data_IF_535784068167
#
_entry.id   IF_535784068167
#
_cell.length_a   1.000
_cell.length_b   1.000
_cell.length_c   1.000
_cell.angle_alpha   90.00
_cell.angle_beta   90.00
_cell.angle_gamma   90.00
#
_symmetry.space_group_name_H-M   'P 1'
#
loop_
_entity.id
_entity.type
_entity.pdbx_description
1 polymer ?
#
# COMPACT_ATOMS: atom_id res chain seq x y z
N UNK A 1 11.83 -24.33 5.30
CA UNK A 1 11.47 -23.91 3.83
C UNK A 1 11.64 -22.53 3.89
N UNK A 2 12.95 -22.02 3.10
CA UNK A 2 13.25 -20.50 2.99
C UNK A 2 11.24 -20.16 2.41
N UNK A 3 11.38 -18.85 3.01
CA UNK A 3 10.05 -18.25 2.20
C UNK A 3 10.64 -17.22 1.69
N UNK A 4 10.50 -17.42 -0.17
CA UNK A 4 10.87 -16.41 -1.22
C UNK A 4 9.57 -14.80 -0.96
N UNK A 5 10.21 -13.99 -0.72
CA UNK A 5 9.56 -12.74 -0.75
C UNK A 5 9.23 -12.47 -2.10
N UNK A 6 8.09 -12.38 -2.59
CA UNK A 6 7.58 -12.13 -3.59
C UNK A 6 7.59 -9.94 -4.42
N UNK A 7 8.13 -10.15 -5.27
CA UNK A 7 7.93 -8.45 -6.01
C UNK A 7 7.97 -8.26 -7.25
N UNK A 8 7.66 -7.41 -7.59
CA UNK A 8 7.58 -6.49 -9.26
C UNK A 8 8.49 -6.11 -9.84
N UNK A 9 8.62 -6.14 -11.37
CA UNK A 9 10.00 -5.33 -12.02
C UNK A 9 8.67 -3.70 -11.69
N UNK A 10 9.71 -2.93 -11.44
CA UNK A 10 8.87 -1.50 -10.81
C UNK A 10 8.71 -0.30 -12.32
N UNK A 11 8.21 0.46 -12.53
CA UNK A 11 8.21 1.13 -13.62
C UNK A 11 10.05 2.06 -13.27
N UNK A 12 10.38 2.17 -14.68
CA UNK A 12 11.22 3.64 -14.60
C UNK A 12 11.07 4.70 -14.87
N UNK A 13 11.84 5.40 -14.16
CA UNK A 13 10.80 6.69 -13.90
C UNK A 13 10.68 7.60 -14.95
N UNK A 14 11.29 7.72 -16.28
CA UNK A 14 10.88 7.84 -17.13
C UNK A 14 9.60 7.72 -17.71
N UNK A 15 9.27 6.41 -17.49
CA UNK A 15 8.41 6.15 -18.13
C UNK A 15 6.79 6.05 -16.93
N UNK A 16 7.10 6.72 -16.05
CA UNK A 16 6.01 6.84 -14.70
C UNK A 16 4.95 7.71 -14.89
N UNK A 17 3.73 7.22 -14.66
CA UNK A 17 2.33 7.82 -14.67
C UNK A 17 2.24 7.72 -13.31
N UNK A 18 0.68 8.72 -12.73
CA UNK A 18 0.10 8.39 -11.91
C UNK A 18 -0.43 7.13 -12.25
N UNK A 19 -1.52 6.90 -13.17
CA UNK A 19 -1.99 5.90 -13.69
C UNK A 19 -1.44 4.49 -13.97
N UNK A 20 0.04 4.46 -14.30
CA UNK A 20 1.08 3.46 -14.04
C UNK A 20 1.39 2.91 -12.66
N UNK A 21 1.67 4.02 -11.47
CA UNK A 21 2.13 3.53 -10.45
C UNK A 21 0.85 2.87 -9.94
N UNK A 22 -0.37 3.66 -10.17
CA UNK A 22 -1.71 2.88 -9.49
C UNK A 22 -2.22 1.17 -9.63
N UNK A 23 -1.82 0.83 -11.20
CA UNK A 23 -1.51 -0.36 -11.72
C UNK A 23 -0.66 -1.18 -11.08
N UNK A 24 0.91 -0.28 -11.02
CA UNK A 24 1.74 -1.44 -10.49
C UNK A 24 1.50 -1.76 -8.97
N UNK A 25 1.09 -1.02 -7.96
CA UNK A 25 0.66 -1.23 -6.31
C UNK A 25 -0.39 -2.39 -6.58
N UNK A 26 -1.41 -2.12 -7.72
CA UNK A 26 -2.60 -3.17 -7.89
C UNK A 26 -1.96 -4.66 -7.75
N UNK A 27 -0.65 -4.73 -8.59
CA UNK A 27 0.16 -5.61 -9.45
C UNK A 27 1.05 -6.22 -8.54
N UNK A 28 1.70 -5.34 -7.53
CA UNK A 28 2.42 -5.88 -6.46
C UNK A 28 1.59 -6.39 -5.10
N UNK A 29 0.19 -5.50 -4.86
CA UNK A 29 -0.38 -6.30 -3.99
C UNK A 29 -1.02 -7.56 -4.56
N UNK A 30 -1.46 -8.14 -5.82
CA UNK A 30 -1.50 -9.61 -6.40
C UNK A 30 -0.65 -10.52 -5.37
N UNK A 31 0.62 -10.02 -5.29
CA UNK A 31 1.48 -10.75 -4.74
C UNK A 31 1.64 -11.17 -3.26
N UNK A 32 0.61 -10.53 -2.67
CA UNK A 32 0.27 -10.54 -1.27
C UNK A 32 -0.70 -11.80 -0.67
N UNK A 33 -0.18 -12.54 0.37
CA UNK A 33 -1.39 -13.69 0.74
C UNK A 33 -2.51 -13.29 1.79
N UNK A 34 -3.64 -13.15 1.32
CA UNK A 34 -4.53 -12.71 2.06
C UNK A 34 -5.88 -13.36 2.08
N UNK A 35 -6.60 -13.78 3.02
CA UNK A 35 -7.96 -14.31 2.74
C UNK A 35 -8.67 -13.81 1.41
N UNK A 36 -9.43 -14.71 0.43
CA UNK A 36 -10.79 -13.84 -0.48
C UNK A 36 -11.86 -13.75 0.37
N UNK A 37 -11.89 -13.13 0.85
CA UNK A 37 -13.16 -11.74 1.83
C UNK A 37 -12.48 -10.35 2.39
N UNK A 38 -11.08 -10.13 1.69
CA UNK A 38 -10.75 -9.32 1.53
C UNK A 38 -10.95 -8.42 0.35
N UNK A 39 -11.55 -7.64 0.81
CA UNK A 39 -11.72 -6.70 -0.43
C UNK A 39 -11.12 -5.02 -0.33
N UNK A 40 -10.49 -4.74 -1.46
CA UNK A 40 -9.52 -3.65 -1.36
C UNK A 40 -9.89 -2.68 -2.97
N UNK A 41 -9.13 -1.40 -2.59
CA UNK A 41 -9.36 -0.71 -3.85
C UNK A 41 -8.40 0.93 -3.59
N UNK A 42 -7.33 1.20 -4.65
CA UNK A 42 -6.28 1.87 -4.53
C UNK A 42 -7.05 3.03 -5.05
N UNK A 43 -6.61 4.73 -4.69
CA UNK A 43 -6.57 5.38 -4.94
C UNK A 43 -5.21 6.82 -4.94
N UNK A 44 -4.96 7.55 -5.69
CA UNK A 44 -3.88 8.75 -5.57
C UNK A 44 -4.70 9.29 -5.08
N UNK A 45 -3.97 9.91 -4.37
CA UNK A 45 -3.68 11.10 -3.02
C UNK A 45 -3.92 12.57 -3.32
N UNK A 46 -2.35 12.56 -3.48
CA UNK A 46 -1.76 13.76 -4.06
C UNK A 46 -0.24 13.58 -4.69
N UNK A 47 0.22 14.55 -5.43
CA UNK A 47 1.57 14.61 -5.52
C UNK A 47 2.56 15.74 -4.62
N UNK A 48 3.59 15.55 -4.30
CA UNK A 48 4.12 16.54 -3.54
C UNK A 48 5.87 17.19 -4.31
N UNK A 49 5.92 17.62 -4.92
CA UNK A 49 6.75 18.54 -5.26
C UNK A 49 8.12 18.85 -4.39
N UNK A 50 9.27 18.16 -3.77
CA UNK A 50 10.05 18.58 -2.90
C UNK A 50 11.47 18.28 -3.95
N UNK A 51 12.42 19.23 -3.21
CA UNK A 51 13.70 19.75 -3.90
C UNK A 51 14.70 18.86 -4.76
N UNK A 52 14.42 18.26 -4.57
CA UNK A 52 15.93 16.69 -5.16
C UNK A 52 14.97 15.50 -5.21
N UNK A 53 12.93 15.38 -5.04
CA UNK A 53 12.41 14.46 -5.75
C UNK A 53 11.15 14.82 -5.98
N UNK A 54 10.40 13.84 -6.65
CA UNK A 54 8.75 14.37 -6.86
C UNK A 54 8.12 12.87 -6.20
N UNK A 55 7.30 13.20 -5.49
CA UNK A 55 6.47 11.93 -4.56
C UNK A 55 5.25 12.16 -4.92
N UNK A 56 4.66 10.80 -4.96
CA UNK A 56 2.91 10.32 -5.53
C UNK A 56 2.77 9.13 -4.23
N UNK A 57 1.53 9.68 -3.60
CA UNK A 57 0.80 9.07 -2.97
C UNK A 57 -0.18 8.82 -3.05
N UNK A 58 -0.42 7.45 -2.24
CA UNK A 58 -1.56 6.63 -3.16
C UNK A 58 -2.26 6.22 -1.35
N UNK A 59 -3.68 5.59 -1.48
CA UNK A 59 -4.14 4.59 -0.61
C UNK A 59 -5.06 3.71 -1.09
N UNK A 60 -4.37 2.06 -0.85
CA UNK A 60 -5.56 1.51 -0.65
C UNK A 60 -5.82 1.40 0.92
N UNK A 61 -7.22 1.39 0.75
CA UNK A 61 -8.47 0.86 1.84
C UNK A 61 -8.92 -0.86 1.62
N UNK A 62 -8.95 -1.42 2.53
CA UNK A 62 -8.97 -2.63 2.45
C UNK A 62 -10.09 -2.86 3.88
N UNK A 63 -10.61 -3.53 3.46
CA UNK A 63 -12.39 -4.24 4.47
C UNK A 63 -12.47 -5.22 4.17
N UNK A 64 -13.27 -6.10 5.26
CA UNK A 64 -13.99 -7.38 5.16
C UNK A 64 -15.23 -7.14 5.46
N UNK A 65 -16.24 -7.14 4.36
CA UNK A 65 -17.96 -7.07 4.62
C UNK A 65 -17.77 -8.77 4.84
N UNK A 66 -19.51 -8.63 5.26
CA UNK A 66 -19.90 -10.02 5.66
C UNK A 66 -21.51 -10.22 5.96
N UNK A 67 -22.12 -10.70 5.56
CA UNK A 67 -23.92 -10.65 5.51
C UNK A 67 -24.28 -10.21 6.41
N UNK A 68 -23.80 -10.35 7.18
CA UNK A 68 -24.89 -9.50 8.43
C UNK A 68 -24.02 -7.73 9.22
N UNK A 69 -23.31 -7.46 8.09
CA UNK A 69 -22.86 -6.54 8.23
C UNK A 69 -22.05 -6.17 6.73
N UNK A 70 -22.70 -5.77 5.74
CA UNK A 70 -22.68 -5.56 4.38
C UNK A 70 -21.47 -4.48 4.17
N UNK A 71 -22.05 -3.15 4.93
CA UNK A 71 -20.82 -1.80 5.17
C UNK A 71 -19.82 -2.00 6.33
N UNK A 72 -18.68 -2.18 6.50
CA UNK A 72 -18.10 -2.45 7.77
C UNK A 72 -17.82 -1.53 8.14
N UNK A 73 -17.57 -1.24 9.80
CA UNK A 73 -17.63 -0.47 10.85
C UNK A 73 -16.18 -0.13 10.56
N UNK A 74 -15.22 -0.72 10.42
CA UNK A 74 -13.78 0.30 10.13
C UNK A 74 -13.15 -0.91 9.10
N UNK A 75 -12.30 0.51 8.54
CA UNK A 75 -11.69 -0.16 7.16
C UNK A 75 -9.73 -0.30 7.66
N UNK A 76 -8.90 -0.65 6.85
CA UNK A 76 -7.49 -0.72 7.42
C UNK A 76 -6.88 0.28 5.99
N UNK A 77 -6.09 1.03 5.91
CA UNK A 77 -5.25 1.73 4.82
C UNK A 77 -3.98 1.66 5.20
N UNK A 78 -3.23 1.26 3.88
CA UNK A 78 -2.03 1.16 3.10
C UNK A 78 -1.63 2.44 2.62
N UNK A 79 -0.75 3.24 3.06
CA UNK A 79 -0.01 3.97 2.29
C UNK A 79 0.84 3.42 1.59
N UNK A 80 0.83 4.08 0.16
CA UNK A 80 2.17 4.01 -1.34
C UNK A 80 2.24 5.46 -1.45
N UNK A 81 3.80 5.23 -0.93
CA UNK A 81 4.72 6.51 -1.83
C UNK A 81 5.50 5.88 -2.65
N UNK A 82 4.93 6.53 -3.96
CA UNK A 82 6.39 6.46 -5.21
C UNK A 82 7.05 7.75 -5.10
N UNK A 83 8.45 7.08 -5.14
CA UNK A 83 9.17 8.40 -5.24
C UNK A 83 10.11 8.63 -6.25
N UNK A 84 10.42 9.83 -7.26
CA UNK A 84 11.09 9.51 -8.53
C UNK A 84 12.50 10.64 -8.04
N UNK A 85 13.37 10.71 -8.22
CA UNK A 85 14.33 11.45 -7.92
C UNK A 85 14.59 12.65 -8.99
N UNK A 86 15.21 13.53 -8.68
CA UNK A 86 15.26 14.26 -10.11
C UNK A 86 17.01 14.63 -9.82
N UNK A 87 17.63 13.61 -9.48
CA UNK A 87 19.40 13.61 -9.24
C UNK A 87 19.58 12.55 -9.77
N UNK A 88 18.85 11.35 -9.74
CA UNK A 88 19.65 9.98 -10.36
C UNK A 88 19.05 9.74 -11.69
N UNK A 89 19.19 8.87 -12.97
CA UNK A 89 19.15 9.06 -14.02
C UNK A 89 17.59 8.27 -14.14
N UNK A 90 17.27 8.91 -15.34
CA UNK A 90 15.42 8.66 -15.14
C UNK A 90 15.55 6.75 -16.06
N UNK A 91 16.35 6.38 -16.03
CA UNK A 91 16.23 4.97 -16.74
C UNK A 91 16.26 4.05 -15.47
N UNK A 92 16.72 4.80 -14.48
CA UNK A 92 16.49 3.71 -13.47
C UNK A 92 14.74 3.34 -12.46
N UNK A 93 14.62 2.31 -11.90
CA UNK A 93 13.12 2.31 -11.20
C UNK A 93 13.29 3.13 -10.14
N UNK A 94 11.81 3.69 -10.00
CA UNK A 94 10.90 4.27 -9.04
C UNK A 94 11.10 3.81 -7.55
N UNK A 95 11.18 4.46 -6.52
CA UNK A 95 11.73 3.81 -5.54
C UNK A 95 10.09 3.74 -4.59
N UNK A 96 10.04 2.70 -4.38
CA UNK A 96 8.64 2.52 -3.47
C UNK A 96 8.26 2.34 -2.03
N UNK A 97 7.46 2.63 -1.34
CA UNK A 97 7.29 2.94 0.28
C UNK A 97 6.15 2.57 0.13
N UNK A 98 6.29 1.66 1.46
CA UNK A 98 4.22 1.61 1.98
C UNK A 98 4.29 1.75 3.30
N UNK A 99 3.50 2.50 4.28
CA UNK A 99 3.11 2.31 5.42
C UNK A 99 1.79 1.61 5.91
N UNK A 100 1.32 1.40 7.16
CA UNK A 100 0.03 0.66 7.41
C UNK A 100 -0.40 2.15 7.95
N UNK A 101 -1.82 2.38 8.29
CA UNK A 101 -2.41 3.36 8.61
C UNK A 101 -2.06 3.55 10.49
N UNK A 102 -1.62 2.75 11.48
CA UNK A 102 -1.85 2.31 12.59
C UNK A 102 0.03 2.10 12.80
N UNK A 103 0.57 2.17 12.12
CA UNK A 103 2.09 1.99 11.78
C UNK A 103 3.39 3.01 11.31
N UNK A 104 4.18 3.42 12.03
CA UNK A 104 5.48 4.47 11.63
C UNK A 104 6.62 3.84 10.94
N UNK A 105 6.38 2.54 10.93
CA UNK A 105 7.26 1.69 10.03
C UNK A 105 7.44 2.30 8.68
N UNK A 106 8.51 2.19 7.92
CA UNK A 106 8.34 2.59 6.43
C UNK A 106 8.86 1.02 5.89
N UNK A 107 8.28 0.09 5.17
CA UNK A 107 8.28 -0.91 4.14
C UNK A 107 8.89 -0.72 2.79
N UNK A 108 9.58 -1.35 2.40
CA UNK A 108 10.45 -1.41 0.99
C UNK A 108 9.60 -2.35 0.43
N UNK A 109 8.94 -2.81 -1.02
CA UNK A 109 8.74 -3.97 -2.01
C UNK A 109 9.84 -5.06 -1.77
N UNK A 110 9.11 -6.54 -1.74
CA UNK A 110 10.31 -7.32 -1.95
C UNK A 110 11.42 -7.49 -0.60
N UNK A 111 11.11 -6.32 0.66
CA UNK A 111 11.85 -6.60 1.90
C UNK A 111 11.31 -7.45 2.86
N UNK A 112 9.87 -7.68 3.00
CA UNK A 112 9.25 -7.67 4.07
C UNK A 112 8.16 -8.50 3.03
N UNK A 113 7.92 -9.66 3.97
CA UNK A 113 6.60 -10.66 3.62
C UNK A 113 5.16 -9.95 4.02
N UNK A 114 4.22 -9.17 3.27
CA UNK A 114 3.39 -8.91 4.18
C UNK A 114 2.44 -10.05 4.95
N UNK A 115 1.74 -9.62 6.15
CA UNK A 115 1.10 -10.40 7.00
C UNK A 115 -0.20 -9.87 7.09
N UNK A 116 -1.58 -10.85 6.60
CA UNK A 116 -2.67 -10.22 6.06
C UNK A 116 -3.08 -9.93 8.27
N UNK A 117 -2.24 -10.30 9.19
CA UNK A 117 -2.48 -10.06 10.64
C UNK A 117 -2.44 -8.20 10.79
N UNK A 118 -2.10 -7.75 10.11
CA UNK A 118 -1.45 -6.40 10.26
C UNK A 118 -2.61 -5.39 10.05
N UNK A 119 -3.76 -6.40 8.62
CA UNK A 119 -4.96 -5.41 8.88
C UNK A 119 -5.89 -5.55 9.85
N UNK A 120 -5.95 -7.33 10.09
CA UNK A 120 -6.73 -7.07 11.20
C UNK A 120 -6.52 -6.54 12.14
N UNK A 121 -5.44 -6.33 13.09
CA UNK A 121 -5.29 -5.59 13.88
C UNK A 121 -5.40 -4.36 14.03
N UNK A 122 -5.54 -3.79 12.56
CA UNK A 122 -5.78 -2.12 12.31
C UNK A 122 -7.80 -1.84 12.77
N UNK A 123 -8.24 -3.00 12.30
CA UNK A 123 -9.58 -3.39 12.28
C UNK A 123 -10.28 -3.51 13.19
N UNK A 124 -9.90 -4.28 14.32
CA UNK A 124 -9.95 -4.72 15.86
C UNK A 124 -9.47 -3.46 16.28
N UNK A 125 -8.47 -2.90 16.57
CA UNK A 125 -8.37 -1.91 17.24
C UNK A 125 -9.32 -0.46 17.17
N UNK A 126 -9.57 -0.26 15.78
CA UNK A 126 -10.96 0.70 15.52
C UNK A 126 -11.90 0.57 16.26
N UNK A 127 -12.58 -1.20 16.27
CA UNK A 127 -13.76 -1.76 16.69
C UNK A 127 -13.80 -1.60 18.12
N UNK A 128 -12.74 -1.90 18.94
CA UNK A 128 -12.15 -1.99 20.23
C UNK A 128 -12.31 -0.38 20.90
N UNK A 129 -11.78 0.33 20.71
CA UNK A 129 -11.90 2.15 20.64
C UNK A 129 -13.19 2.74 20.58
N UNK A 130 -14.11 2.07 19.41
CA UNK A 130 -15.35 2.41 19.13
C UNK A 130 -16.10 2.01 20.15
N UNK A 131 -15.83 0.87 20.54
CA UNK A 131 -17.24 0.37 21.94
C UNK A 131 -16.98 0.89 23.16
N UNK A 132 -15.28 1.43 23.41
CA UNK A 132 -15.02 1.70 24.64
C UNK A 132 -15.74 3.29 24.85
N UNK A 133 -16.05 4.05 23.98
CA UNK A 133 -16.44 5.55 23.91
C UNK A 133 -18.11 5.42 24.03
#
# INVERSE_FOLDING_TARGET
TEYVIKNIQWTTCKNFTVERGKQQIEEYISTWEFHESWLHWSEFLQEEELKYSKRYHYRVCWSVPTRRKPIPRATASVYFIIEISKIKPATLPVEVFFVLESSRLIHRPGQCRFREKWLKDIIENKITLMESL
#
